data_IF_268976208059
#
_entry.id   IF_268976208059
#
_cell.length_a   1.000
_cell.length_b   1.000
_cell.length_c   1.000
_cell.angle_alpha   90.00
_cell.angle_beta   90.00
_cell.angle_gamma   90.00
#
_symmetry.space_group_name_H-M   'P 1'
#
loop_
_entity.id
_entity.type
_entity.pdbx_description
1 polymer ?
#
# COMPACT_ATOMS: atom_id res chain seq x y z
N UNK A 1 -25.36 -6.64 18.03
CA UNK A 1 -24.99 -6.79 17.78
C UNK A 1 -24.82 -7.07 16.93
N UNK A 2 -24.15 -6.67 17.50
CA UNK A 2 -23.27 -6.71 16.91
C UNK A 2 -22.72 -6.87 16.93
N UNK A 3 -22.61 -6.97 17.20
CA UNK A 3 -22.23 -6.93 17.27
C UNK A 3 -21.14 -7.56 16.53
N UNK A 4 -20.72 -7.43 16.87
CA UNK A 4 -20.03 -7.82 16.58
C UNK A 4 -20.03 -7.28 16.08
N UNK A 5 -20.18 -6.88 16.43
CA UNK A 5 -19.13 -6.41 15.93
C UNK A 5 -18.96 -4.92 16.22
N UNK A 6 -18.99 -4.59 16.05
CA UNK A 6 -18.24 -4.06 16.94
C UNK A 6 -17.21 -3.85 17.78
N UNK A 7 -17.32 -4.81 18.24
CA UNK A 7 -16.72 -5.66 19.48
C UNK A 7 -15.11 -5.44 18.49
N UNK A 8 -15.29 -6.47 17.33
CA UNK A 8 -13.95 -6.66 16.61
C UNK A 8 -13.47 -5.24 16.30
N UNK A 9 -14.29 -4.27 16.19
CA UNK A 9 -13.59 -2.98 15.89
C UNK A 9 -12.49 -2.45 17.17
N UNK A 10 -12.99 -2.53 18.19
CA UNK A 10 -12.22 -1.74 19.75
C UNK A 10 -10.66 -3.20 19.81
N UNK A 11 -11.17 -4.28 18.70
CA UNK A 11 -10.15 -5.04 19.01
C UNK A 11 -9.33 -5.36 18.18
N UNK A 12 -9.38 -4.72 16.76
CA UNK A 12 -9.05 -5.15 15.32
C UNK A 12 -9.05 -3.94 14.50
N UNK A 13 -7.95 -4.14 14.09
CA UNK A 13 -8.90 -3.23 12.27
C UNK A 13 -9.41 -3.96 11.44
N UNK A 14 -10.31 -3.15 10.95
CA UNK A 14 -11.50 -3.65 10.21
C UNK A 14 -11.22 -3.39 8.78
N UNK A 15 -10.60 -2.81 7.99
CA UNK A 15 -9.98 -2.71 6.72
C UNK A 15 -8.84 -3.97 6.10
N UNK A 16 -9.03 -4.49 4.36
CA UNK A 16 -8.37 -5.28 4.70
C UNK A 16 -7.90 -4.67 3.78
N UNK A 17 -6.07 -4.71 4.15
CA UNK A 17 -4.98 -4.15 2.98
C UNK A 17 -4.27 -5.26 2.51
N UNK A 18 -3.27 -5.34 1.70
CA UNK A 18 -2.40 -6.01 0.94
C UNK A 18 -1.57 -5.14 0.31
N UNK A 19 -0.28 -5.72 -0.23
CA UNK A 19 0.46 -5.50 -1.24
C UNK A 19 0.21 -5.76 -2.71
N UNK A 20 0.75 -5.20 -3.55
CA UNK A 20 0.58 -5.66 -4.86
C UNK A 20 1.88 -5.32 -5.58
N UNK A 21 1.48 -5.18 -7.29
CA UNK A 21 2.39 -4.33 -7.89
C UNK A 21 1.69 -4.23 -9.45
N UNK A 22 2.18 -3.38 -10.42
CA UNK A 22 1.48 -2.91 -11.38
C UNK A 22 0.72 -3.57 -12.32
N UNK A 23 1.69 -4.79 -12.33
CA UNK A 23 1.01 -5.85 -13.69
C UNK A 23 -0.07 -6.39 -12.97
N UNK A 24 -0.09 -6.77 -11.82
CA UNK A 24 -1.20 -7.23 -11.01
C UNK A 24 -2.76 -6.15 -11.02
N UNK A 25 -2.38 -5.19 -11.62
CA UNK A 25 -3.67 -4.08 -11.57
C UNK A 25 -4.67 -4.36 -12.31
N UNK A 26 -4.14 -5.15 -13.66
CA UNK A 26 -5.25 -5.03 -14.60
C UNK A 26 -6.25 -6.40 -14.03
N UNK A 27 -5.83 -7.19 -12.92
CA UNK A 27 -6.26 -8.47 -12.21
C UNK A 27 -7.36 -7.73 -11.07
N UNK A 28 -7.25 -6.65 -10.52
CA UNK A 28 -8.06 -6.35 -9.43
C UNK A 28 -9.41 -6.60 -9.70
N UNK A 29 -10.33 -6.79 -8.83
CA UNK A 29 -11.91 -6.48 -9.20
C UNK A 29 -12.17 -5.01 -8.42
N UNK A 30 -13.47 -4.59 -9.00
CA UNK A 30 -13.57 -2.85 -8.61
C UNK A 30 -13.35 -2.53 -7.58
N UNK A 31 -13.93 -3.63 -6.65
CA UNK A 31 -14.11 -3.27 -4.94
C UNK A 31 -12.58 -3.18 -4.43
N UNK A 32 -11.02 -3.31 -5.20
CA UNK A 32 -9.95 -3.83 -4.32
C UNK A 32 -9.21 -2.32 -4.88
N UNK A 33 -9.22 -1.15 -4.19
CA UNK A 33 -8.87 0.02 -4.49
C UNK A 33 -7.04 0.04 -4.53
N UNK A 34 -6.63 0.45 -5.58
CA UNK A 34 -5.33 0.75 -5.73
C UNK A 34 -4.64 1.96 -4.83
N UNK A 35 -3.69 1.70 -4.42
CA UNK A 35 -3.16 2.90 -3.47
C UNK A 35 -1.31 3.23 -3.98
N UNK A 36 -1.39 3.95 -4.94
CA UNK A 36 0.04 3.86 -5.56
C UNK A 36 1.24 4.62 -4.92
N UNK A 37 2.54 4.32 -4.70
CA UNK A 37 3.19 4.08 -3.63
C UNK A 37 4.53 4.59 -4.16
N UNK A 38 4.50 4.48 -5.77
CA UNK A 38 5.38 4.46 -6.53
C UNK A 38 6.04 6.07 -6.98
N UNK A 39 6.95 6.83 -7.75
CA UNK A 39 6.77 7.92 -7.79
C UNK A 39 6.54 8.23 -8.97
N UNK A 40 6.49 7.56 -10.16
CA UNK A 40 6.32 7.53 -11.51
C UNK A 40 5.67 6.12 -11.68
N UNK A 41 3.74 6.65 -11.85
CA UNK A 41 3.49 5.72 -12.39
C UNK A 41 3.47 4.98 -13.94
N UNK A 42 3.03 3.85 -14.04
CA UNK A 42 3.39 3.57 -15.65
C UNK A 42 2.82 4.61 -16.61
N UNK A 43 2.94 4.65 -17.56
CA UNK A 43 2.10 5.51 -18.55
C UNK A 43 1.30 4.63 -18.86
N UNK A 44 1.16 3.21 -19.18
CA UNK A 44 0.12 2.40 -19.87
C UNK A 44 -1.13 2.30 -18.54
N UNK A 45 -0.57 3.19 -17.01
CA UNK A 45 -2.04 2.69 -15.87
C UNK A 45 -2.06 4.16 -15.58
N UNK A 46 -2.38 5.11 -15.67
CA UNK A 46 -2.53 6.46 -14.90
C UNK A 46 -3.34 6.10 -13.79
N UNK A 47 -3.40 7.32 -12.70
CA UNK A 47 -3.99 7.16 -11.93
C UNK A 47 -5.66 7.87 -12.16
N UNK A 48 -6.24 7.05 -11.40
CA UNK A 48 -7.82 7.40 -11.19
C UNK A 48 -8.55 5.51 -11.53
N UNK A 49 -9.70 6.17 -12.61
CA UNK A 49 -10.68 4.78 -12.50
C UNK A 49 -10.12 4.54 -14.14
N UNK A 50 -9.79 3.19 -14.23
CA UNK A 50 -10.24 2.81 -15.88
C UNK A 50 -11.11 2.12 -16.56
N UNK A 51 -11.36 1.70 -17.48
CA UNK A 51 -12.78 1.52 -18.30
C UNK A 51 -13.41 0.26 -17.46
N UNK A 52 -12.73 -0.83 -16.85
CA UNK A 52 -13.28 -1.88 -16.16
C UNK A 52 -13.67 -1.19 -15.04
N UNK A 53 -13.84 0.21 -13.42
CA UNK A 53 -13.78 0.87 -13.42
C UNK A 53 -12.92 0.35 -11.79
N UNK A 54 -11.69 0.27 -12.06
CA UNK A 54 -10.86 -0.25 -11.16
C UNK A 54 -10.32 1.24 -11.06
N UNK A 55 -10.15 1.97 -9.36
CA UNK A 55 -9.67 2.93 -9.49
C UNK A 55 -8.77 2.76 -8.51
N UNK A 56 -7.13 3.64 -9.15
CA UNK A 56 -6.08 3.47 -8.09
C UNK A 56 -5.78 5.12 -7.64
N UNK A 57 -5.62 5.34 -6.71
CA UNK A 57 -5.46 6.91 -6.30
C UNK A 57 -3.62 7.06 -5.77
N UNK A 58 -3.69 8.26 -5.45
CA UNK A 58 -2.18 8.48 -5.07
C UNK A 58 -1.87 8.63 -3.66
N UNK A 59 -0.47 7.75 -3.15
CA UNK A 59 -1.03 7.75 -2.02
C UNK A 59 0.59 8.56 -1.14
N UNK A 60 0.56 9.76 -1.06
CA UNK A 60 1.84 10.45 -0.93
C UNK A 60 2.71 10.14 -0.13
N UNK A 61 2.38 10.26 1.23
CA UNK A 61 2.84 9.58 2.31
C UNK A 61 3.81 8.12 2.74
N UNK A 62 3.44 7.82 1.48
CA UNK A 62 4.21 6.48 1.54
C UNK A 62 5.01 5.99 0.07
N UNK A 63 5.44 7.39 -0.67
CA UNK A 63 6.03 7.54 -1.77
C UNK A 63 7.47 7.56 -1.26
N UNK A 64 8.62 7.19 -1.68
CA UNK A 64 10.27 7.37 -1.50
C UNK A 64 10.36 9.29 -1.43
N UNK A 65 10.61 9.16 -0.32
CA UNK A 65 10.49 11.01 0.04
C UNK A 65 12.44 11.58 -0.82
N UNK A 66 12.10 12.71 -0.42
CA UNK A 66 13.29 13.22 -1.01
C UNK A 66 14.85 12.37 -0.42
N UNK A 67 14.78 12.20 0.75
CA UNK A 67 16.24 11.90 1.00
C UNK A 67 16.20 10.45 0.85
N UNK A 68 15.64 10.00 -0.63
CA UNK A 68 15.58 8.11 -0.56
C UNK A 68 16.14 8.81 -1.87
N UNK A 69 16.22 9.91 -2.40
CA UNK A 69 16.49 10.05 -4.26
C UNK A 69 18.32 10.17 -4.15
N UNK A 70 18.08 9.45 -5.43
CA UNK A 70 19.63 9.15 -5.81
C UNK A 70 20.36 7.74 -4.71
N UNK A 71 19.37 7.38 -3.89
CA UNK A 71 20.14 5.97 -3.45
C UNK A 71 19.86 5.08 -3.95
N UNK A 72 19.46 4.52 -5.00
CA UNK A 72 19.10 3.42 -5.40
C UNK A 72 19.82 3.79 -6.68
N UNK A 73 20.87 2.91 -7.01
CA UNK A 73 21.65 2.48 -8.39
C UNK A 73 21.74 1.93 -8.94
N UNK A 74 20.36 0.76 -8.67
CA UNK A 74 20.55 -0.16 -9.52
C UNK A 74 21.59 -1.47 -9.51
N UNK A 75 22.57 -1.13 -8.27
CA UNK A 75 23.74 -1.58 -7.93
C UNK A 75 23.24 -2.71 -6.97
N UNK A 76 22.13 -3.05 -6.14
CA UNK A 76 21.90 -3.04 -4.97
C UNK A 76 22.35 -4.86 -5.25
N UNK A 77 22.92 -5.69 -4.05
CA UNK A 77 22.49 -7.08 -4.39
C UNK A 77 21.13 -7.91 -3.56
N UNK A 78 20.38 -8.44 -4.63
CA UNK A 78 19.39 -8.70 -4.58
C UNK A 78 19.37 -9.69 -2.89
N UNK A 79 20.26 -10.67 -3.25
CA UNK A 79 20.97 -11.06 -1.57
C UNK A 79 21.07 -10.74 -0.19
N UNK A 80 21.34 -9.43 0.14
CA UNK A 80 21.50 -8.23 1.20
C UNK A 80 20.87 -7.17 0.85
N UNK A 81 19.39 -7.71 1.08
CA UNK A 81 18.20 -6.42 0.73
C UNK A 81 18.39 -5.54 2.05
N UNK A 82 19.16 -6.19 3.45
CA UNK A 82 19.44 -5.50 4.49
C UNK A 82 20.64 -4.38 4.46
N UNK A 83 21.21 -4.70 3.63
CA UNK A 83 22.62 -3.42 3.45
C UNK A 83 21.86 -2.25 2.29
N UNK A 84 21.09 -2.23 1.59
CA UNK A 84 20.49 -0.91 1.01
C UNK A 84 20.02 -0.09 1.32
N UNK A 85 20.77 0.51 0.99
CA UNK A 85 20.46 2.08 1.91
C UNK A 85 19.22 2.90 1.34
N UNK A 86 19.12 2.37 0.50
CA UNK A 86 17.85 3.47 -0.29
C UNK A 86 16.64 2.61 0.55
N UNK A 87 16.68 0.87 0.83
CA UNK A 87 15.40 1.18 1.97
C UNK A 87 15.53 0.92 3.17
N UNK A 88 16.78 1.18 4.06
CA UNK A 88 17.11 1.58 4.92
C UNK A 88 16.45 3.18 5.18
N UNK A 89 16.68 4.31 4.57
CA UNK A 89 15.88 5.48 4.27
C UNK A 89 14.70 5.52 4.60
N UNK A 90 14.16 4.62 3.14
CA UNK A 90 12.64 4.58 3.28
C UNK A 90 12.07 4.28 4.67
N UNK A 91 12.19 3.34 5.30
CA UNK A 91 11.98 2.09 6.47
C UNK A 91 12.27 3.48 7.92
N UNK A 92 13.20 4.20 7.44
CA UNK A 92 13.36 5.40 8.73
C UNK A 92 11.79 6.38 7.92
N UNK A 93 12.03 6.79 7.16
CA UNK A 93 10.60 7.36 6.52
C UNK A 93 9.46 7.23 7.26
N UNK A 94 9.04 5.87 7.27
CA UNK A 94 8.03 5.09 7.29
C UNK A 94 7.57 5.17 9.19
N UNK A 95 8.81 5.22 9.86
CA UNK A 95 9.00 5.35 11.08
C UNK A 95 8.67 6.24 11.47
N UNK A 96 8.52 7.83 10.20
CA UNK A 96 8.23 9.15 11.25
C UNK A 96 6.88 9.16 10.87
N UNK A 97 6.22 8.57 10.14
CA UNK A 97 4.96 8.90 10.10
C UNK A 97 3.92 7.85 11.25
N UNK A 98 2.90 8.75 11.95
CA UNK A 98 2.09 8.61 12.75
C UNK A 98 0.95 7.47 12.49
N UNK A 99 1.21 6.18 12.18
CA UNK A 99 0.62 5.03 12.04
C UNK A 99 -0.61 5.54 12.35
N UNK A 100 -1.62 5.79 14.12
CA UNK A 100 -2.71 6.03 14.33
C UNK A 100 -3.37 7.22 12.97
N UNK A 101 -2.67 8.24 13.06
CA UNK A 101 -3.32 8.98 11.68
C UNK A 101 -3.46 8.85 10.39
N UNK A 102 -2.43 7.97 9.86
CA UNK A 102 -2.36 7.07 8.78
C UNK A 102 -3.71 6.23 8.85
N UNK A 103 -4.00 5.00 9.86
CA UNK A 103 -5.13 4.21 9.84
C UNK A 103 -6.75 4.95 9.84
N UNK A 104 -6.63 6.19 10.22
CA UNK A 104 -7.81 7.15 10.57
C UNK A 104 -8.01 7.41 9.44
N UNK A 105 -6.62 8.19 8.63
CA UNK A 105 -6.94 8.76 6.83
C UNK A 105 -7.62 7.54 6.21
N UNK A 106 -7.09 6.37 6.27
CA UNK A 106 -7.50 5.27 5.29
C UNK A 106 -9.16 5.16 6.01
N UNK A 107 -9.29 4.87 6.75
CA UNK A 107 -10.64 4.62 7.02
C UNK A 107 -12.07 5.62 6.50
N UNK A 108 -11.62 6.94 6.99
CA UNK A 108 -12.11 8.37 5.88
C UNK A 108 -12.26 7.38 4.88
N UNK A 109 -11.14 7.32 3.53
CA UNK A 109 -10.93 7.29 2.24
C UNK A 109 -11.73 6.18 1.97
N UNK A 110 -12.02 5.02 2.92
CA UNK A 110 -13.12 3.77 2.81
C UNK A 110 -14.06 4.16 2.65
N UNK A 111 -14.69 4.85 3.77
CA UNK A 111 -15.95 5.46 4.07
C UNK A 111 -16.45 6.53 2.46
N UNK A 112 -15.55 7.26 2.44
CA UNK A 112 -15.83 7.99 1.42
C UNK A 112 -15.68 7.40 0.11
N UNK A 113 -15.27 6.57 0.16
CA UNK A 113 -15.16 5.91 -1.39
C UNK A 113 -16.47 4.74 -1.63
N UNK A 114 -16.36 4.20 -0.52
CA UNK A 114 -17.75 3.51 -0.84
C UNK A 114 -19.10 4.00 -1.05
N UNK A 115 -19.28 4.94 0.02
CA UNK A 115 -20.35 6.38 -0.43
C UNK A 115 -20.22 6.24 -1.93
N UNK A 116 -19.38 7.53 -2.23
CA UNK A 116 -19.21 7.64 -3.90
C UNK A 116 -19.81 6.87 -4.47
N UNK A 117 -19.19 5.93 -4.65
CA UNK A 117 -19.03 4.35 -5.61
C UNK A 117 -20.04 3.61 -5.42
N UNK A 118 -21.22 4.07 -4.79
CA UNK A 118 -22.01 2.54 -4.10
C UNK A 118 -21.11 1.54 -3.44
N UNK A 119 -20.47 1.12 -2.82
CA UNK A 119 -19.99 -0.21 -2.38
C UNK A 119 -20.17 -0.52 -0.98
N UNK A 120 -21.07 -1.35 -0.66
CA UNK A 120 -20.69 -2.05 0.43
C UNK A 120 -19.83 -2.23 1.53
N UNK A 121 -18.41 -2.35 0.34
CA UNK A 121 -17.15 -2.49 1.58
C UNK A 121 -16.41 -2.54 -0.08
N UNK A 122 -15.20 -2.05 0.35
CA UNK A 122 -13.73 -2.29 -0.35
C UNK A 122 -12.32 -2.69 0.57
N UNK A 123 -11.40 -3.19 -0.28
CA UNK A 123 -10.15 -3.74 0.32
C UNK A 123 -9.44 -2.43 -0.89
N UNK A 124 -7.97 -2.47 0.16
CA UNK A 124 -6.96 -1.40 -0.62
C UNK A 124 -5.89 -2.53 -0.46
N UNK A 125 -5.12 -2.04 -1.85
CA UNK A 125 -3.73 -2.63 -2.20
C UNK A 125 -3.11 -1.62 -2.65
N UNK A 126 -1.63 -1.58 -1.66
CA UNK A 126 -0.20 -0.39 -1.68
C UNK A 126 0.46 -1.08 -2.88
N UNK A 127 0.53 -0.19 -3.87
CA UNK A 127 1.10 -0.41 -5.59
C UNK A 127 2.01 -0.53 -5.24
N UNK A 128 3.46 -0.98 -5.45
CA UNK A 128 5.00 -0.92 -5.55
C UNK A 128 5.28 -1.50 -6.91
N UNK A 129 6.55 -1.49 -7.53
CA UNK A 129 6.84 -1.22 -8.73
C UNK A 129 7.37 -2.49 -9.19
N UNK A 130 8.08 -3.28 -7.85
CA UNK A 130 8.75 -4.36 -8.34
C UNK A 130 7.67 -5.50 -7.58
N UNK A 131 8.04 -6.80 -8.31
CA UNK A 131 7.18 -7.95 -8.12
C UNK A 131 6.94 -8.50 -6.53
N UNK A 132 6.11 -9.12 -6.22
CA UNK A 132 6.76 -9.29 -4.93
C UNK A 132 7.72 -10.52 -4.51
N UNK A 133 8.45 -11.37 -5.30
CA UNK A 133 9.39 -11.92 -5.04
C UNK A 133 10.85 -11.67 -5.14
N UNK A 134 10.77 -10.14 -5.60
CA UNK A 134 12.12 -8.97 -5.82
C UNK A 134 12.60 -8.23 -4.31
N UNK A 135 13.54 -9.03 -3.16
CA UNK A 135 13.45 -8.71 -2.02
C UNK A 135 14.36 -6.89 -1.85
N UNK A 136 14.63 -6.49 -3.48
CA UNK A 136 15.21 -5.23 -3.08
C UNK A 136 13.79 -4.26 -3.31
N UNK A 137 12.53 -4.55 -2.68
CA UNK A 137 11.46 -3.52 -2.95
C UNK A 137 10.85 -2.97 -1.05
N UNK A 138 10.45 -1.74 -2.21
CA UNK A 138 9.59 -0.96 -0.62
C UNK A 138 9.09 -1.59 0.01
N UNK A 139 8.23 -2.80 -0.35
CA UNK A 139 7.32 -3.65 -0.01
C UNK A 139 7.40 -4.20 1.44
N UNK A 140 8.75 -4.73 1.21
CA UNK A 140 9.34 -5.52 2.65
C UNK A 140 9.83 -4.49 3.65
N UNK A 141 10.20 -3.33 3.71
CA UNK A 141 10.20 -2.16 5.06
C UNK A 141 8.50 -1.91 5.16
N UNK A 142 7.48 -1.89 4.31
CA UNK A 142 6.33 -1.39 4.39
C UNK A 142 5.54 -2.61 4.75
N UNK A 143 5.37 -3.99 4.66
CA UNK A 143 4.95 -4.93 5.52
C UNK A 143 5.45 -4.76 6.72
N UNK A 144 6.65 -4.95 6.94
CA UNK A 144 7.11 -4.82 8.37
C UNK A 144 6.43 -4.03 9.09
N UNK A 145 6.55 -2.62 8.45
CA UNK A 145 6.36 -1.47 9.68
C UNK A 145 5.04 -1.77 9.93
N UNK A 146 4.06 -2.16 9.15
CA UNK A 146 2.72 -2.40 9.32
C UNK A 146 2.28 -3.33 10.35
N UNK A 147 3.15 -4.63 10.32
CA UNK A 147 2.87 -6.25 11.32
C UNK A 147 3.58 -5.32 12.57
N UNK A 148 4.76 -4.37 12.89
CA UNK A 148 5.14 -3.89 13.87
C UNK A 148 4.01 -3.15 14.68
N UNK A 149 2.82 -2.57 13.97
CA UNK A 149 2.14 -1.56 14.39
C UNK A 149 0.36 -2.70 14.25
N UNK A 150 0.71 -3.96 14.88
CA UNK A 150 -0.26 -4.88 14.42
C UNK A 150 -0.71 -5.10 13.25
N UNK A 151 -0.71 -4.97 12.53
CA UNK A 151 -1.62 -5.39 10.54
C UNK A 151 -1.05 -5.47 10.33
N UNK A 152 -1.50 -7.10 9.75
CA UNK A 152 -1.48 -8.09 8.99
C UNK A 152 -1.30 -7.70 7.54
N UNK A 153 -0.66 -7.16 6.52
CA UNK A 153 -0.95 -7.57 5.00
C UNK A 153 -0.16 -8.40 4.36
N UNK A 154 -1.17 -8.70 3.36
CA UNK A 154 -0.82 -10.37 2.25
C UNK A 154 -0.49 -9.78 1.04
N UNK A 155 0.25 -10.18 0.59
CA UNK A 155 0.96 -9.85 -1.35
C UNK A 155 -0.87 -10.53 -1.84
N UNK A 156 -0.93 -9.40 -2.66
CA UNK A 156 -2.44 -9.78 -3.50
C UNK A 156 -2.23 -10.28 -4.69
N UNK A 157 -2.48 -11.09 -5.39
CA UNK A 157 -2.05 -12.18 -6.44
C UNK A 157 -3.26 -12.95 -7.07
N UNK A 158 -3.43 -12.25 -8.37
CA UNK A 158 -4.64 -13.12 -8.83
C UNK A 158 -4.24 -14.96 -9.26
#
# INVERSE_FOLDING_TARGET
MGRSRNTRRSEGFLLKLYTSYWAQVRNFPTNLIGLNTTIWPPKWRPLGKDKRGVLVIDCPPLKPGQECEGLCNGKCDPKRPHECQFLDTYNNQLHKIDFGAFINKLQKLHDTICEHEHFEDIDFAFIFYEKYDNPCSERWPFQTWMRYNGVMVEEWLK
#
